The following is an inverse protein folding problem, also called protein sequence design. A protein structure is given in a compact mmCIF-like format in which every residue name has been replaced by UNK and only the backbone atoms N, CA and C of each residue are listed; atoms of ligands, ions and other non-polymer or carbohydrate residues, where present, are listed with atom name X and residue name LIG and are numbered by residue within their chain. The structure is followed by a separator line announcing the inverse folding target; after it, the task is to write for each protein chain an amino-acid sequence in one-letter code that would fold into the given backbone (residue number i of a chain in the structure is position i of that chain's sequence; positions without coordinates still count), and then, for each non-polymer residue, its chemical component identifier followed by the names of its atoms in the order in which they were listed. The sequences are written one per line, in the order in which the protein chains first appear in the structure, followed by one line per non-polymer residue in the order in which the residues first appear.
data_IF_648671993967
#
_entry.id   IF_648671993967
#
_cell.length_a   1.000
_cell.length_b   1.000
_cell.length_c   1.000
_cell.angle_alpha   90.00
_cell.angle_beta   90.00
_cell.angle_gamma   90.00
#
_symmetry.space_group_name_H-M   'P 1'
#
loop_
_entity.id
_entity.type
_entity.pdbx_description
1 polymer ?
#
# COMPACT_ATOMS: atom_id res chain seq x y z
N UNK A 1 47.71 -8.37 33.82
CA UNK A 1 48.27 -9.22 32.79
C UNK A 1 47.63 -10.63 32.36
N UNK A 2 47.08 -10.48 31.30
CA UNK A 2 47.23 -9.31 30.08
C UNK A 2 45.59 -8.86 30.23
N UNK A 3 45.68 -7.66 29.28
CA UNK A 3 44.54 -6.93 28.64
C UNK A 3 44.08 -8.17 27.62
N UNK A 4 43.06 -7.46 27.31
CA UNK A 4 42.00 -8.13 25.91
C UNK A 4 41.08 -7.17 25.50
N UNK A 5 41.25 -6.15 25.41
CA UNK A 5 40.13 -4.78 24.24
C UNK A 5 40.59 -6.07 22.84
N UNK A 6 39.63 -6.19 22.36
CA UNK A 6 38.76 -6.51 21.34
C UNK A 6 37.71 -6.21 20.75
N UNK A 7 38.06 -4.30 20.31
CA UNK A 7 36.61 -3.74 19.71
C UNK A 7 36.69 -5.16 18.97
N UNK A 8 35.23 -5.26 18.40
CA UNK A 8 34.96 -5.81 17.42
C UNK A 8 33.42 -5.11 17.37
N UNK A 9 33.16 -3.91 16.70
CA UNK A 9 32.05 -3.34 15.97
C UNK A 9 31.68 -4.29 15.00
N UNK A 10 30.53 -5.11 15.19
CA UNK A 10 29.83 -5.45 14.21
C UNK A 10 28.62 -4.71 13.64
N UNK A 11 29.25 -3.75 12.64
CA UNK A 11 28.45 -2.40 11.79
C UNK A 11 27.94 -3.52 10.71
N UNK A 12 27.42 -4.61 11.00
CA UNK A 12 26.87 -4.71 9.99
C UNK A 12 25.77 -3.96 9.20
N UNK A 13 25.64 -3.18 8.45
CA UNK A 13 24.91 -2.56 7.56
C UNK A 13 24.02 -3.55 7.36
N UNK A 14 22.83 -3.93 7.77
CA UNK A 14 21.76 -4.20 6.92
C UNK A 14 21.31 -3.44 5.64
N UNK A 15 21.15 -4.52 5.02
CA UNK A 15 20.77 -3.83 3.27
C UNK A 15 19.79 -3.52 3.34
N UNK A 16 19.23 -2.75 3.39
CA UNK A 16 17.68 -2.30 2.90
C UNK A 16 17.25 -2.67 1.66
N UNK A 17 16.38 -3.89 1.31
CA UNK A 17 16.15 -3.67 0.10
C UNK A 17 14.47 -3.06 -0.16
N UNK A 18 14.93 -1.53 -0.87
CA UNK A 18 13.03 -1.94 -0.84
C UNK A 18 12.31 -2.59 -1.98
N UNK A 19 11.52 -3.15 -1.88
CA UNK A 19 10.49 -3.78 -3.09
C UNK A 19 9.37 -2.73 -3.54
N UNK A 20 10.22 -2.57 -4.87
CA UNK A 20 9.47 -1.66 -5.61
C UNK A 20 7.83 -2.40 -6.29
N UNK A 21 7.24 -1.07 -6.35
CA UNK A 21 5.51 -1.78 -7.31
C UNK A 21 5.99 -1.84 -8.37
N UNK A 22 5.19 -2.97 -8.69
CA UNK A 22 4.90 -3.54 -10.18
C UNK A 22 4.24 -2.56 -11.22
N UNK A 23 5.46 -2.76 -12.33
CA UNK A 23 5.25 -1.85 -13.40
C UNK A 23 3.78 -2.18 -13.94
N UNK A 24 3.34 -1.37 -14.87
CA UNK A 24 2.31 -1.60 -15.48
C UNK A 24 1.85 -2.27 -16.74
N UNK A 25 2.32 -3.01 -17.21
CA UNK A 25 2.67 -4.40 -17.88
C UNK A 25 2.44 -5.50 -17.21
N UNK A 26 3.37 -5.40 -15.93
CA UNK A 26 3.21 -6.59 -15.07
C UNK A 26 2.09 -6.81 -14.11
N UNK A 27 1.54 -5.39 -13.79
CA UNK A 27 -0.06 -5.25 -12.81
C UNK A 27 -0.41 -6.02 -13.69
N UNK A 28 -1.07 -5.58 -14.91
CA UNK A 28 -1.75 -6.21 -16.01
C UNK A 28 -1.91 -7.60 -15.75
N UNK A 29 -0.45 -8.09 -16.62
CA UNK A 29 -0.57 -9.46 -15.96
C UNK A 29 -0.91 -10.65 -14.99
N UNK A 30 -0.01 -10.05 -13.87
CA UNK A 30 -1.03 -10.50 -12.39
C UNK A 30 -2.11 -10.26 -12.51
N UNK A 31 -2.98 -9.47 -12.92
CA UNK A 31 -4.27 -9.11 -12.54
C UNK A 31 -5.46 -9.98 -13.80
N UNK A 32 -4.70 -10.19 -14.65
CA UNK A 32 -5.33 -11.30 -15.70
C UNK A 32 -5.20 -12.32 -15.52
N UNK A 33 -3.96 -12.57 -14.32
CA UNK A 33 -3.81 -14.06 -14.29
C UNK A 33 -4.59 -14.38 -13.50
N UNK A 34 -4.90 -13.83 -12.39
CA UNK A 34 -5.96 -13.87 -11.19
C UNK A 34 -7.50 -13.58 -11.93
N UNK A 35 -7.57 -12.73 -12.77
CA UNK A 35 -9.02 -12.71 -13.39
C UNK A 35 -9.59 -13.89 -14.07
N UNK A 36 -8.48 -13.99 -15.25
CA UNK A 36 -8.75 -15.31 -16.49
C UNK A 36 -8.38 -16.42 -16.21
N UNK A 37 -6.82 -16.19 -15.32
CA UNK A 37 -6.16 -17.85 -15.33
C UNK A 37 -5.31 -17.58 -16.07
N UNK A 38 -4.89 -16.74 -16.98
CA UNK A 38 -3.79 -16.49 -18.38
C UNK A 38 -3.98 -15.05 -18.59
N UNK A 39 -3.07 -14.76 -19.34
CA UNK A 39 -2.62 -13.26 -19.76
C UNK A 39 -3.01 -13.06 -20.90
N UNK A 40 -4.15 -13.80 -21.31
CA UNK A 40 -5.25 -12.86 -22.14
C UNK A 40 -6.38 -12.14 -21.51
N UNK A 41 -7.01 -11.25 -22.02
CA UNK A 41 -7.73 -10.68 -22.00
C UNK A 41 -8.81 -10.15 -23.07
N UNK A 42 -10.29 -10.36 -22.97
CA UNK A 42 -11.20 -10.01 -24.37
C UNK A 42 -11.02 -8.43 -24.55
N UNK A 43 -11.00 -8.42 -25.81
CA UNK A 43 -10.98 -7.38 -26.08
C UNK A 43 -11.70 -6.09 -25.09
N UNK A 44 -13.12 -6.39 -25.39
CA UNK A 44 -14.24 -5.93 -24.76
C UNK A 44 -13.73 -5.22 -23.56
N UNK A 45 -13.21 -6.24 -22.45
CA UNK A 45 -12.79 -6.07 -21.25
C UNK A 45 -11.79 -5.01 -20.78
N UNK A 46 -10.72 -5.10 -21.84
CA UNK A 46 -9.62 -4.50 -22.00
C UNK A 46 -9.50 -3.04 -21.16
N UNK A 47 -10.27 -2.41 -21.75
CA UNK A 47 -10.50 -0.75 -21.03
C UNK A 47 -10.63 -0.69 -19.86
N UNK A 48 -11.47 -1.64 -19.33
CA UNK A 48 -11.85 -2.11 -17.48
C UNK A 48 -10.79 -2.59 -17.08
N UNK A 49 -9.93 -3.59 -17.73
CA UNK A 49 -8.68 -4.21 -16.61
C UNK A 49 -7.65 -2.97 -17.06
N UNK A 50 -7.30 -2.33 -17.64
CA UNK A 50 -6.51 -1.16 -17.52
C UNK A 50 -6.91 -0.45 -16.02
N UNK A 51 -7.94 0.41 -16.32
CA UNK A 51 -8.27 1.15 -15.26
C UNK A 51 -8.52 0.75 -13.94
N UNK A 52 -8.60 -0.61 -13.89
CA UNK A 52 -8.64 -0.95 -12.77
C UNK A 52 -7.66 -1.58 -12.04
N UNK A 53 -6.34 -2.28 -13.13
CA UNK A 53 -4.96 -2.01 -13.00
C UNK A 53 -4.34 -0.76 -12.46
N UNK A 54 -4.46 0.38 -13.19
CA UNK A 54 -4.20 1.75 -12.88
C UNK A 54 -4.46 1.98 -11.53
N UNK A 55 -5.81 1.99 -10.89
CA UNK A 55 -6.37 1.88 -9.34
C UNK A 55 -5.48 1.00 -8.37
N UNK A 56 -4.85 -0.03 -8.98
CA UNK A 56 -4.45 -0.51 -7.74
C UNK A 56 -3.13 0.21 -7.49
N UNK A 57 -2.60 0.57 -8.69
CA UNK A 57 -1.52 1.60 -8.20
C UNK A 57 0.06 0.57 -8.17
N UNK A 58 0.27 -0.79 -8.97
CA UNK A 58 0.55 -1.58 -8.80
C UNK A 58 1.05 -2.56 -7.78
N UNK A 59 0.34 -2.14 -6.95
CA UNK A 59 0.88 -3.10 -5.43
C UNK A 59 0.04 -4.38 -5.61
N UNK A 60 0.67 -5.77 -5.62
CA UNK A 60 0.32 -7.10 -5.82
C UNK A 60 -0.62 -7.89 -5.07
N UNK A 61 -0.95 -7.11 -4.11
CA UNK A 61 -2.21 -7.92 -2.69
C UNK A 61 -3.16 -7.23 -3.49
N UNK A 62 -3.42 -5.82 -4.15
CA UNK A 62 -4.49 -5.17 -4.65
C UNK A 62 -5.11 -5.76 -5.86
N UNK A 63 -4.11 -5.98 -6.57
CA UNK A 63 -4.48 -6.70 -7.84
C UNK A 63 -4.83 -8.16 -8.19
N UNK A 64 -4.28 -8.84 -7.40
CA UNK A 64 -5.18 -10.15 -6.83
C UNK A 64 -6.26 -10.53 -5.90
N UNK A 65 -6.93 -9.23 -5.21
CA UNK A 65 -7.88 -9.03 -4.64
C UNK A 65 -9.04 -8.77 -5.27
N UNK A 66 -8.62 -8.09 -6.29
CA UNK A 66 -9.17 -7.42 -7.41
C UNK A 66 -9.71 -8.63 -8.30
N UNK A 67 -8.74 -8.81 -9.21
CA UNK A 67 -8.45 -9.99 -10.43
C UNK A 67 -9.46 -11.05 -9.73
N UNK A 68 -9.07 -11.49 -8.37
CA UNK A 68 -10.26 -12.86 -8.00
C UNK A 68 -11.56 -12.51 -8.22
N UNK A 69 -11.59 -11.55 -7.21
CA UNK A 69 -12.95 -11.10 -7.14
C UNK A 69 -13.74 -10.90 -8.29
N UNK A 70 -12.91 -10.60 -9.54
CA UNK A 70 -13.48 -10.24 -10.88
C UNK A 70 -13.80 -11.34 -11.81
N UNK A 71 -13.11 -12.62 -11.43
CA UNK A 71 -13.23 -13.96 -12.25
C UNK A 71 -14.57 -14.13 -12.77
N UNK A 72 -14.82 -14.45 -13.51
CA UNK A 72 -16.07 -15.20 -14.26
C UNK A 72 -17.25 -14.37 -14.32
N UNK A 73 -17.09 -12.79 -14.14
CA UNK A 73 -18.03 -11.78 -13.85
C UNK A 73 -18.32 -11.11 -15.73
N UNK A 74 -19.35 -10.41 -15.54
CA UNK A 74 -19.04 -9.79 -16.94
C UNK A 74 -18.62 -8.52 -16.70
N UNK A 75 -18.44 -8.24 -18.43
CA UNK A 75 -18.01 -6.69 -18.39
C UNK A 75 -19.20 -5.82 -17.39
N UNK A 76 -20.05 -5.86 -17.62
CA UNK A 76 -21.29 -4.76 -16.72
C UNK A 76 -21.01 -4.72 -15.28
N UNK A 77 -20.55 -6.30 -14.55
CA UNK A 77 -19.86 -6.27 -13.21
C UNK A 77 -18.83 -5.67 -12.83
N UNK A 78 -17.39 -5.69 -14.29
CA UNK A 78 -16.59 -5.09 -13.77
C UNK A 78 -16.57 -3.75 -13.74
N UNK A 79 -17.48 -2.56 -14.68
CA UNK A 79 -17.91 -1.18 -14.58
C UNK A 79 -18.12 -0.68 -13.39
N UNK A 80 -19.49 -1.67 -12.58
CA UNK A 80 -20.06 -1.31 -11.37
C UNK A 80 -18.56 -1.57 -10.12
N UNK A 81 -17.73 -2.36 -10.52
CA UNK A 81 -17.02 -2.43 -9.28
C UNK A 81 -16.20 -1.44 -9.40
N UNK A 82 -15.32 -0.95 -10.37
CA UNK A 82 -14.52 0.26 -10.89
C UNK A 82 -15.02 1.27 -10.24
N UNK A 83 -16.71 1.48 -10.39
CA UNK A 83 -17.47 2.74 -10.28
C UNK A 83 -17.64 2.60 -8.63
N UNK A 84 -17.60 1.44 -7.67
CA UNK A 84 -17.97 1.15 -6.33
C UNK A 84 -16.37 1.33 -5.72
N UNK A 85 -15.29 1.14 -6.62
CA UNK A 85 -14.09 1.07 -6.30
C UNK A 85 -13.59 2.55 -5.74
N UNK A 86 -14.11 3.53 -6.85
CA UNK A 86 -14.10 4.94 -6.85
C UNK A 86 -14.16 5.81 -5.54
N UNK A 87 -15.59 4.81 -5.16
CA UNK A 87 -16.03 6.14 -3.80
C UNK A 87 -15.73 5.08 -2.40
N UNK A 88 -15.81 3.49 -2.70
CA UNK A 88 -15.27 2.75 -1.34
C UNK A 88 -14.94 1.93 -1.30
N UNK A 89 -13.61 1.83 -0.91
CA UNK A 89 -12.62 0.93 -1.11
C UNK A 89 -12.99 -0.62 -0.43
N UNK A 90 -12.13 -1.45 -0.91
CA UNK A 90 -12.34 -3.13 -0.88
C UNK A 90 -11.70 -3.79 0.39
N UNK A 91 -13.14 -4.15 0.63
CA UNK A 91 -12.97 -4.57 2.38
C UNK A 91 -11.95 -5.57 2.37
N UNK A 92 -11.97 -6.72 1.56
CA UNK A 92 -10.51 -7.34 1.90
C UNK A 92 -9.37 -7.14 1.79
N UNK A 93 -9.23 -6.19 0.76
CA UNK A 93 -7.61 -4.97 0.83
C UNK A 93 -7.57 -3.90 1.91
N UNK A 94 -8.91 -3.59 2.56
CA UNK A 94 -8.49 -2.90 3.79
C UNK A 94 -8.14 -3.87 5.33
N UNK A 95 -8.80 -4.98 5.23
CA UNK A 95 -9.04 -5.71 6.33
C UNK A 95 -7.60 -6.39 6.56
N UNK A 96 -7.00 -6.54 5.21
CA UNK A 96 -5.19 -7.00 5.63
C UNK A 96 -4.22 -5.55 5.78
N UNK A 97 -4.32 -4.44 5.25
CA UNK A 97 -3.63 -3.17 5.30
C UNK A 97 -4.00 -3.01 6.91
N UNK A 98 -5.21 -3.47 7.50
CA UNK A 98 -5.59 -2.94 8.88
C UNK A 98 -4.84 -3.68 9.77
N UNK A 99 -4.13 -4.65 9.52
CA UNK A 99 -3.29 -5.68 10.55
C UNK A 99 -2.06 -4.90 10.72
N UNK A 100 -1.58 -3.76 9.89
CA UNK A 100 -0.02 -2.78 9.91
C UNK A 100 -0.68 -2.17 10.85
N UNK A 101 -2.01 -1.40 10.87
CA UNK A 101 -2.66 -0.10 11.58
C UNK A 101 -2.55 -1.05 13.13
N UNK A 102 -3.67 -1.83 13.18
CA UNK A 102 -3.64 -2.20 14.89
C UNK A 102 -2.10 -2.79 15.28
N UNK A 103 -1.38 -3.07 14.60
CA UNK A 103 -0.04 -3.14 15.10
C UNK A 103 0.87 -2.19 15.60
N UNK A 104 0.37 -1.14 15.19
CA UNK A 104 1.05 0.49 16.02
C UNK A 104 0.56 0.23 17.98
N UNK A 105 1.55 1.04 17.99
CA UNK A 105 1.86 0.46 19.76
C UNK A 105 0.67 1.53 20.55
N UNK A 106 -0.07 2.65 20.23
CA UNK A 106 -0.68 3.23 21.02
C UNK A 106 -1.68 4.31 19.80
N UNK A 107 -3.00 4.74 21.02
CA UNK A 107 -3.96 5.51 19.95
C UNK A 107 -3.59 6.88 19.80
N UNK A 108 -1.92 7.68 19.74
CA UNK A 108 -1.59 9.01 19.86
C UNK A 108 -0.60 8.35 18.17
N UNK A 109 -0.26 7.16 18.02
CA UNK A 109 0.50 6.67 16.72
C UNK A 109 -0.79 6.16 15.27
N UNK A 110 -1.80 5.66 16.02
CA UNK A 110 -2.87 5.50 15.34
C UNK A 110 -3.42 6.58 14.51
N UNK A 111 -4.08 7.76 15.33
CA UNK A 111 -4.53 8.88 15.37
C UNK A 111 -3.40 9.69 13.97
N UNK A 112 -2.53 9.47 14.69
CA UNK A 112 -1.21 10.25 13.56
C UNK A 112 -1.27 10.08 12.48
N UNK A 113 -1.17 8.11 12.11
CA UNK A 113 -1.32 7.43 11.27
C UNK A 113 -2.48 8.26 9.86
N UNK A 114 -3.92 8.27 10.97
CA UNK A 114 -5.16 8.45 10.18
C UNK A 114 -5.04 10.11 9.79
N UNK A 115 -4.68 10.93 10.13
CA UNK A 115 -4.06 11.98 10.02
C UNK A 115 -3.41 12.30 8.11
N UNK A 116 -1.94 11.52 8.60
CA UNK A 116 -1.69 11.74 7.62
C UNK A 116 -2.62 11.32 6.17
N UNK A 117 -2.98 9.92 6.35
CA UNK A 117 -3.89 9.42 5.14
C UNK A 117 -4.69 10.42 4.92
N UNK A 118 -5.91 10.93 5.83
CA UNK A 118 -6.91 11.62 5.38
C UNK A 118 -6.73 13.23 4.74
N UNK A 119 -5.31 13.62 5.56
CA UNK A 119 -5.34 15.18 5.29
C UNK A 119 -4.19 15.74 4.68
N UNK A 120 -3.31 15.13 5.04
CA UNK A 120 -1.92 14.96 4.22
C UNK A 120 -1.29 14.18 3.43
N UNK A 121 -1.90 13.38 2.52
CA UNK A 121 -1.53 12.61 1.38
C UNK A 121 -1.31 13.84 0.25
N UNK A 122 0.13 13.78 -0.37
CA UNK A 122 0.89 14.32 -1.60
C UNK A 122 0.90 15.50 -0.93
N UNK A 123 1.03 15.86 0.14
CA UNK A 123 1.28 16.85 0.72
C UNK A 123 3.16 17.07 1.41
N UNK A 124 3.76 18.01 1.41
CA UNK A 124 5.06 18.34 1.90
C UNK A 124 5.15 17.54 3.23
N UNK A 125 6.51 16.85 3.59
CA UNK A 125 6.54 16.60 5.21
C UNK A 125 7.05 17.49 5.90
N UNK A 126 7.53 18.45 5.74
CA UNK A 126 7.66 19.49 6.62
C UNK A 126 6.64 20.39 6.67
N UNK A 127 6.38 20.55 5.61
CA UNK A 127 4.45 21.50 5.72
C UNK A 127 3.45 20.39 7.00
N UNK A 128 3.53 19.20 6.56
CA UNK A 128 2.95 18.21 7.52
C UNK A 128 3.69 18.55 8.74
N UNK A 129 4.43 18.54 9.12
CA UNK A 129 4.81 18.60 10.41
C UNK A 129 4.94 19.73 11.57
N UNK A 130 4.90 20.47 10.65
CA UNK A 130 4.79 21.95 10.84
C UNK A 130 3.63 22.06 11.76
N UNK A 131 2.40 21.70 10.79
CA UNK A 131 0.95 21.76 11.08
C UNK A 131 1.01 20.60 12.39
N UNK A 132 1.20 19.47 12.16
CA UNK A 132 1.16 18.77 13.62
C UNK A 132 1.85 18.96 14.86
N UNK A 133 2.77 19.63 14.72
CA UNK A 133 3.63 19.98 15.95
C UNK A 133 2.93 21.38 16.19
N UNK A 134 2.23 22.26 15.83
CA UNK A 134 1.64 22.92 15.99
C UNK A 134 0.03 22.83 16.89
N UNK A 135 0.02 21.44 16.10
CA UNK A 135 -1.21 20.73 17.09
C UNK A 135 -0.62 19.36 18.50
N UNK A 136 -0.23 20.32 18.72
CA UNK A 136 0.61 19.39 19.93
C UNK A 136 0.78 17.71 19.68
N UNK A 137 1.02 17.63 18.49
CA UNK A 137 1.75 15.93 18.39
C UNK A 137 3.12 16.15 18.38
N UNK A 138 3.15 14.56 18.94
CA UNK A 138 4.46 14.14 18.94
C UNK A 138 4.87 13.77 17.30
N UNK A 139 5.11 14.49 16.43
CA UNK A 139 5.58 14.25 15.56
C UNK A 139 6.74 13.49 14.94
N UNK A 140 7.76 13.63 15.65
CA UNK A 140 8.99 13.19 15.27
C UNK A 140 9.02 11.98 15.55
N UNK A 141 8.31 11.46 16.57
CA UNK A 141 8.53 10.02 17.57
C UNK A 141 7.39 9.14 16.65
N UNK A 142 6.51 9.61 16.27
CA UNK A 142 5.05 9.66 15.31
C UNK A 142 5.49 8.91 14.00
N UNK A 143 6.21 10.02 13.38
CA UNK A 143 7.32 9.79 12.38
C UNK A 143 8.01 7.99 12.06
N UNK A 144 8.92 8.20 13.09
CA UNK A 144 9.74 6.97 13.32
C UNK A 144 8.87 5.59 13.71
N UNK A 145 8.14 5.70 14.41
CA UNK A 145 7.03 4.75 14.57
C UNK A 145 6.14 4.00 13.37
N UNK A 146 6.04 4.70 12.87
CA UNK A 146 5.40 4.59 11.01
C UNK A 146 5.97 3.40 10.17
N UNK A 147 7.47 3.23 10.09
CA UNK A 147 8.75 3.33 9.42
C UNK A 147 9.02 1.46 9.66
#
# INVERSE_FOLDING_TARGET
MFDLEASTSCGGLSKLFEVKELASSESLQLFNWYAFGHNSVPESSMAYARSLVKHCGGLPLALQVLGSSLSSKSVSSWKSALEKLEEIPDSKIQEILRISYDSLEDDHDKNFFLDIVCLFIGKDRDYMTTILDGCDYYTTIGIENLV
#
